data_IF_628353740966
#
_entry.id   IF_628353740966
#
_cell.length_a   1.000
_cell.length_b   1.000
_cell.length_c   1.000
_cell.angle_alpha   90.00
_cell.angle_beta   90.00
_cell.angle_gamma   90.00
#
_symmetry.space_group_name_H-M   'P 1'
#
loop_
_entity.id
_entity.type
_entity.pdbx_description
1 polymer ?
#
# COMPACT_ATOMS: atom_id res chain seq x y z
N UNK A 1 -3.24 -12.87 -1.77
CA UNK A 1 -2.85 -11.68 -2.85
C UNK A 1 -1.47 -11.28 -1.93
N UNK A 2 -1.00 -10.93 -2.70
CA UNK A 2 0.36 -9.39 -1.90
C UNK A 2 0.34 -7.97 -2.29
N UNK A 3 0.13 -7.18 -1.66
CA UNK A 3 0.03 -5.76 -1.97
C UNK A 3 1.45 -5.42 -1.77
N UNK A 4 2.01 -4.90 -2.97
CA UNK A 4 3.63 -4.38 -3.02
C UNK A 4 3.70 -3.31 -3.18
N UNK A 5 3.59 -2.08 -2.17
CA UNK A 5 4.48 -1.24 -2.38
C UNK A 5 6.18 -1.10 -2.26
N UNK A 6 6.88 -2.10 -2.73
CA UNK A 6 8.06 -2.32 -2.95
C UNK A 6 8.69 -1.72 -1.04
N UNK A 7 8.06 -2.24 -0.41
CA UNK A 7 8.89 -2.28 0.96
C UNK A 7 8.29 -1.90 2.12
N UNK A 8 8.43 -0.60 3.20
CA UNK A 8 7.23 -0.84 4.67
C UNK A 8 6.65 0.57 4.17
N UNK A 9 5.52 0.05 3.46
CA UNK A 9 4.83 1.39 3.68
C UNK A 9 4.02 2.07 4.94
N UNK A 10 3.34 1.63 5.73
CA UNK A 10 3.36 1.75 7.34
C UNK A 10 4.19 2.85 7.31
N UNK A 11 5.74 2.49 7.22
CA UNK A 11 6.38 3.41 8.49
C UNK A 11 6.12 4.70 8.09
N UNK A 12 5.85 5.22 6.69
CA UNK A 12 5.47 6.92 6.48
C UNK A 12 4.19 7.05 7.03
N UNK A 13 3.86 6.47 7.79
CA UNK A 13 2.35 7.18 8.47
C UNK A 13 2.91 7.51 10.03
N UNK A 14 4.00 6.69 10.49
CA UNK A 14 4.14 6.75 11.84
C UNK A 14 5.24 8.30 11.85
N UNK A 15 6.18 8.35 12.79
CA UNK A 15 6.91 9.61 13.39
C UNK A 15 7.80 10.03 12.97
N UNK A 16 8.28 8.28 12.09
CA UNK A 16 9.29 7.95 11.12
C UNK A 16 9.20 9.07 9.94
N UNK A 17 7.79 9.16 9.43
CA UNK A 17 7.41 9.71 8.23
C UNK A 17 7.90 11.46 8.11
N UNK A 18 7.99 11.95 9.24
CA UNK A 18 8.07 12.67 9.90
C UNK A 18 8.94 13.46 9.35
N UNK A 19 9.96 12.66 9.84
CA UNK A 19 11.58 12.76 10.33
C UNK A 19 12.07 12.99 8.76
N UNK A 20 11.64 11.88 7.65
CA UNK A 20 11.88 12.46 6.41
C UNK A 20 11.77 13.69 5.56
N UNK A 21 10.14 13.89 5.77
CA UNK A 21 9.61 15.21 5.52
C UNK A 21 10.68 16.31 5.99
N UNK A 22 11.10 16.27 7.02
CA UNK A 22 11.80 17.20 7.97
C UNK A 22 13.12 17.81 7.19
N UNK A 23 13.15 17.16 6.64
CA UNK A 23 14.84 16.74 5.44
C UNK A 23 16.39 16.17 6.62
N UNK A 24 15.89 16.02 8.02
CA UNK A 24 17.36 15.40 8.63
C UNK A 24 16.93 13.76 8.60
N UNK A 25 18.04 13.29 7.79
CA UNK A 25 18.15 11.20 8.53
C UNK A 25 16.68 10.87 7.51
N UNK A 26 16.51 11.40 6.20
CA UNK A 26 15.51 10.54 5.50
C UNK A 26 15.99 9.72 4.26
N UNK A 27 17.85 9.54 4.44
CA UNK A 27 18.29 8.29 3.83
C UNK A 27 18.10 7.21 4.71
N UNK A 28 18.56 7.53 6.15
CA UNK A 28 18.69 6.54 7.13
C UNK A 28 17.29 5.90 7.76
N UNK A 29 16.01 6.81 7.27
CA UNK A 29 14.05 6.21 7.63
C UNK A 29 14.23 5.50 6.51
N UNK A 30 14.28 5.70 5.09
CA UNK A 30 14.21 4.77 3.89
C UNK A 30 15.01 3.35 4.07
N UNK A 31 16.29 3.75 4.50
CA UNK A 31 16.51 2.06 4.83
C UNK A 31 16.48 1.47 5.91
N UNK A 32 16.29 2.05 6.99
CA UNK A 32 16.11 1.04 8.44
C UNK A 32 14.13 0.61 8.34
N UNK A 33 13.34 1.66 7.82
CA UNK A 33 11.98 1.51 8.06
C UNK A 33 11.06 1.50 6.63
N UNK A 34 11.85 2.06 5.41
CA UNK A 34 11.06 1.81 4.17
C UNK A 34 11.45 0.70 3.85
N UNK A 35 12.56 -0.10 4.14
CA UNK A 35 13.70 -1.29 3.59
C UNK A 35 13.19 -2.10 2.27
N UNK A 36 13.77 -0.83 1.25
CA UNK A 36 13.26 -1.23 -0.18
C UNK A 36 13.58 -2.51 -0.84
N UNK A 37 12.75 -3.58 -1.21
CA UNK A 37 13.48 -4.42 -2.32
C UNK A 37 12.97 -4.57 -3.70
N UNK A 38 13.45 -5.41 -4.22
CA UNK A 38 13.23 -5.28 -5.95
C UNK A 38 13.23 -6.75 -5.86
N UNK A 39 12.47 -7.72 -4.97
CA UNK A 39 12.26 -9.32 -5.39
C UNK A 39 11.00 -9.30 -6.46
N UNK A 40 11.24 -9.98 -7.78
CA UNK A 40 10.81 -10.32 -8.56
C UNK A 40 9.68 -11.28 -7.81
N UNK A 41 8.15 -11.32 -7.94
CA UNK A 41 7.25 -12.26 -7.61
C UNK A 41 7.07 -12.93 -8.90
N UNK A 42 6.56 -13.00 -9.60
CA UNK A 42 6.69 -13.41 -10.96
C UNK A 42 7.41 -14.95 -11.26
N UNK A 43 8.83 -14.60 -10.61
CA UNK A 43 10.01 -15.72 -10.66
C UNK A 43 9.37 -16.77 -9.45
N UNK A 44 9.00 -16.13 -8.50
CA UNK A 44 9.30 -16.59 -7.25
C UNK A 44 7.70 -17.75 -7.53
N UNK A 45 6.82 -16.96 -7.98
CA UNK A 45 5.45 -17.93 -8.15
C UNK A 45 6.08 -18.93 -9.31
N UNK A 46 6.47 -18.84 -10.64
CA UNK A 46 6.71 -19.32 -11.05
C UNK A 46 8.10 -20.78 -10.94
N UNK A 47 8.64 -20.33 -10.15
CA UNK A 47 9.51 -21.61 -9.23
C UNK A 47 8.88 -22.34 -8.35
N UNK A 48 7.83 -21.63 -8.05
CA UNK A 48 6.75 -23.12 -7.13
C UNK A 48 5.63 -23.29 -7.94
N UNK A 49 5.97 -23.15 -9.11
CA UNK A 49 4.51 -23.96 -10.31
C UNK A 49 3.09 -23.16 -9.69
N UNK A 50 2.95 -22.09 -9.09
CA UNK A 50 2.04 -20.72 -8.83
C UNK A 50 1.73 -20.23 -10.01
N UNK A 51 0.61 -19.76 -10.84
CA UNK A 51 0.03 -18.95 -11.52
C UNK A 51 0.15 -17.73 -10.75
N UNK A 52 0.49 -16.86 -11.46
CA UNK A 52 0.72 -15.09 -11.11
C UNK A 52 0.02 -14.57 -12.13
N UNK A 53 -0.64 -13.22 -11.40
CA UNK A 53 -1.20 -12.15 -11.82
C UNK A 53 -1.25 -11.20 -11.16
N UNK A 54 -0.46 -9.96 -12.08
CA UNK A 54 -0.08 -8.40 -11.36
C UNK A 54 -1.75 -7.37 -11.80
N UNK A 55 -1.73 -6.71 -11.34
CA UNK A 55 -2.75 -5.94 -11.45
C UNK A 55 -2.60 -4.55 -10.50
N UNK A 56 -2.37 -3.36 -11.36
CA UNK A 56 -2.13 -2.17 -11.22
C UNK A 56 -3.58 -1.13 -11.08
N UNK A 57 -4.89 -1.82 -11.11
CA UNK A 57 -6.09 -0.86 -11.13
C UNK A 57 -7.17 -1.50 -10.21
N UNK A 58 -7.91 -1.14 -9.54
CA UNK A 58 -9.18 -1.57 -8.81
C UNK A 58 -10.11 -2.30 -9.28
N UNK A 59 -10.17 -2.00 -11.01
CA UNK A 59 -10.98 -2.56 -12.13
C UNK A 59 -10.10 -4.49 -12.03
N UNK A 60 -9.22 -3.88 -12.77
CA UNK A 60 -8.13 -5.28 -12.96
C UNK A 60 -8.66 -6.33 -11.86
N UNK A 61 -8.21 -5.15 -10.34
CA UNK A 61 -8.16 -6.61 -9.52
C UNK A 61 -9.68 -7.28 -9.35
N UNK A 62 -10.62 -6.17 -9.14
CA UNK A 62 -12.05 -6.82 -9.33
C UNK A 62 -12.41 -7.51 -10.35
N UNK A 63 -12.00 -7.75 -11.59
CA UNK A 63 -12.01 -9.23 -12.94
C UNK A 63 -11.34 -9.95 -12.21
N UNK A 64 -9.83 -9.80 -11.80
CA UNK A 64 -9.38 -11.32 -11.61
C UNK A 64 -9.96 -11.78 -10.44
N UNK A 65 -10.43 -11.10 -9.29
CA UNK A 65 -11.36 -11.80 -8.27
C UNK A 65 -12.74 -12.30 -7.98
N UNK A 66 -13.32 -12.01 -9.62
CA UNK A 66 -14.72 -12.13 -10.02
C UNK A 66 -14.47 -13.69 -10.99
N UNK A 67 -13.43 -14.07 -11.24
CA UNK A 67 -12.85 -15.45 -12.28
C UNK A 67 -12.68 -15.94 -11.10
N UNK A 68 -13.15 -17.25 -11.68
CA UNK A 68 -13.55 -18.89 -10.83
C UNK A 68 -11.95 -18.98 -10.45
N UNK A 69 -11.53 -19.10 -9.02
CA UNK A 69 -10.35 -19.75 -8.53
C UNK A 69 -10.10 -21.08 -9.23
N UNK A 70 -9.20 -21.41 -10.19
CA UNK A 70 -8.72 -22.67 -10.49
C UNK A 70 -7.40 -23.64 -9.18
N UNK A 71 -7.47 -24.10 -8.19
CA UNK A 71 -6.01 -24.16 -6.98
C UNK A 71 -5.77 -23.15 -6.37
N UNK A 72 -4.02 -22.88 -6.30
CA UNK A 72 -3.68 -21.72 -5.52
C UNK A 72 -3.08 -20.71 -7.13
N UNK A 73 -3.37 -19.67 -6.36
CA UNK A 73 -2.60 -18.39 -7.51
C UNK A 73 -2.19 -17.12 -6.57
N UNK A 74 -1.40 -16.43 -7.02
CA UNK A 74 -0.83 -14.95 -6.60
C UNK A 74 -1.30 -14.02 -7.52
N UNK A 75 -1.79 -13.11 -6.79
CA UNK A 75 -2.64 -12.02 -7.28
C UNK A 75 -1.76 -10.97 -6.43
N UNK A 76 -0.93 -9.80 -7.44
CA UNK A 76 0.00 -8.84 -6.91
C UNK A 76 -0.63 -7.67 -7.61
N UNK A 77 -0.71 -6.83 -6.06
CA UNK A 77 -1.66 -5.72 -6.48
C UNK A 77 -0.45 -4.62 -6.26
N UNK A 78 0.24 -3.98 -7.43
CA UNK A 78 1.27 -2.96 -7.49
C UNK A 78 0.67 -1.34 -6.69
N UNK A 79 1.19 -1.30 -5.61
CA UNK A 79 0.69 0.34 -5.13
C UNK A 79 1.90 1.07 -5.04
N UNK A 80 1.39 2.35 -4.92
CA UNK A 80 2.85 3.38 -4.75
C UNK A 80 2.52 3.64 -3.40
N UNK A 81 3.38 3.94 -2.24
CA UNK A 81 2.80 4.38 -1.26
C UNK A 81 3.24 5.72 -1.00
N UNK A 82 4.01 6.56 -2.11
CA UNK A 82 3.59 7.65 -2.61
C UNK A 82 2.43 8.66 -1.89
N UNK A 83 2.60 10.11 -1.31
CA UNK A 83 1.61 10.54 -0.85
C UNK A 83 0.63 9.34 0.08
N UNK A 84 0.30 8.50 0.85
CA UNK A 84 0.14 7.83 1.69
C UNK A 84 -0.26 8.97 2.54
N UNK A 85 0.83 9.39 3.25
CA UNK A 85 0.40 10.28 4.38
C UNK A 85 -0.28 11.32 3.89
N UNK A 86 -0.27 12.35 3.14
CA UNK A 86 -1.18 13.13 2.78
C UNK A 86 -2.74 12.99 2.78
N UNK A 87 -2.93 11.64 1.76
CA UNK A 87 -4.01 11.16 1.65
C UNK A 87 -4.84 10.49 3.29
N UNK A 88 -3.81 9.90 3.85
CA UNK A 88 -4.69 9.88 5.84
C UNK A 88 -4.88 10.82 5.81
N UNK A 89 -4.24 12.02 5.54
CA UNK A 89 -4.55 12.72 6.67
C UNK A 89 -5.67 13.72 6.24
N UNK A 90 -5.76 13.71 5.16
CA UNK A 90 -6.69 14.32 4.17
C UNK A 90 -7.98 13.75 4.40
N UNK A 91 -8.41 12.04 4.59
CA UNK A 91 -9.45 11.57 5.12
C UNK A 91 -9.93 11.74 6.66
N UNK A 92 -8.90 11.45 7.49
CA UNK A 92 -8.97 12.03 9.11
C UNK A 92 -9.54 13.28 9.28
N UNK A 93 -9.19 14.37 8.17
CA UNK A 93 -9.94 15.34 8.23
C UNK A 93 -11.55 15.71 8.00
N UNK A 94 -11.70 15.14 6.54
CA UNK A 94 -12.84 15.08 6.51
C UNK A 94 -14.07 13.88 7.33
N UNK A 95 -13.44 12.60 8.08
CA UNK A 95 -13.87 12.35 8.96
C UNK A 95 -14.36 13.22 9.86
N UNK A 96 -13.19 13.91 10.58
CA UNK A 96 -13.63 14.99 11.77
C UNK A 96 -14.81 15.60 11.41
N UNK A 97 -14.33 16.37 10.26
CA UNK A 97 -15.84 17.21 9.66
C UNK A 97 -16.92 17.07 10.29
N UNK A 98 -17.40 15.88 9.39
CA UNK A 98 -18.67 14.88 8.79
C UNK A 98 -18.57 14.23 10.25
N UNK A 99 -18.42 14.22 11.04
CA UNK A 99 -18.47 14.01 12.70
C UNK A 99 -18.82 14.96 13.35
N UNK A 100 -18.65 16.05 13.32
CA UNK A 100 -18.29 17.41 13.86
C UNK A 100 -20.08 18.19 13.83
N UNK A 101 -20.17 18.23 12.73
CA UNK A 101 -21.41 18.43 11.83
C UNK A 101 -22.73 17.64 12.56
N UNK A 102 -22.44 16.43 12.56
CA UNK A 102 -23.62 15.55 13.15
C UNK A 102 -23.49 15.96 14.62
N UNK A 103 -22.38 16.20 15.69
CA UNK A 103 -22.83 16.03 16.53
C UNK A 103 -23.13 17.27 17.17
N UNK A 104 -22.82 18.74 16.41
CA UNK A 104 -23.16 19.70 16.61
C UNK A 104 -24.43 20.46 15.84
N UNK A 105 -25.07 19.85 15.66
CA UNK A 105 -26.15 19.61 14.46
C UNK A 105 -27.72 18.69 14.41
N UNK A 106 -27.13 18.09 15.95
CA UNK A 106 -28.38 17.56 16.72
C UNK A 106 -28.45 18.05 17.92
#
# INVERSE_FOLDING_TARGET
MVLNDAGGGIFGLLEHGKVEDDGGYGTAVERLFGTPHSVDISALAAAYGVGHTLVRTTAELAAVLASPLKGRSIVEVRTDRSGLRPLHARIKAAVAAAVSQVLLGA
#
